data_IF_167747012724
#
_entry.id   IF_167747012724
#
_cell.length_a   1.000
_cell.length_b   1.000
_cell.length_c   1.000
_cell.angle_alpha   90.00
_cell.angle_beta   90.00
_cell.angle_gamma   90.00
#
_symmetry.space_group_name_H-M   'P 1'
#
loop_
_entity.id
_entity.type
_entity.pdbx_description
1 polymer ?
#
# COMPACT_ATOMS: atom_id res chain seq x y z
N UNK A 1 -7.32 -39.63 59.28
CA UNK A 1 -6.33 -38.79 59.52
C UNK A 1 -6.52 -37.50 59.00
N UNK A 2 -6.77 -36.80 59.96
CA UNK A 2 -7.06 -35.23 60.06
C UNK A 2 -7.96 -34.50 58.83
N UNK A 3 -8.99 -34.39 59.13
CA UNK A 3 -9.63 -32.68 60.00
C UNK A 3 -9.50 -32.05 59.08
N UNK A 4 -10.67 -31.54 58.35
CA UNK A 4 -11.47 -30.54 58.70
C UNK A 4 -11.17 -29.13 58.98
N UNK A 5 -11.35 -27.76 58.14
CA UNK A 5 -12.33 -26.88 58.51
C UNK A 5 -12.52 -25.81 57.52
N UNK A 6 -13.92 -25.18 57.43
CA UNK A 6 -14.57 -24.33 56.89
C UNK A 6 -14.36 -23.25 57.58
N UNK A 7 -14.06 -22.07 57.30
CA UNK A 7 -14.46 -21.11 57.23
C UNK A 7 -14.51 -19.87 56.46
N UNK A 8 -16.32 -19.60 56.39
CA UNK A 8 -16.74 -18.47 55.54
C UNK A 8 -16.43 -17.53 56.53
N UNK A 9 -16.21 -15.87 55.87
CA UNK A 9 -16.23 -14.78 56.56
C UNK A 9 -17.10 -13.90 55.81
N UNK A 10 -18.18 -13.71 56.25
CA UNK A 10 -18.66 -12.64 56.03
C UNK A 10 -18.77 -11.67 56.63
N UNK A 11 -18.19 -10.39 56.40
CA UNK A 11 -18.01 -8.86 56.68
C UNK A 11 -18.91 -8.24 55.58
N UNK A 12 -19.57 -7.58 55.60
CA UNK A 12 -19.97 -6.57 54.77
C UNK A 12 -19.32 -5.02 55.27
N UNK A 13 -19.03 -4.13 55.00
CA UNK A 13 -18.99 -2.22 54.96
C UNK A 13 -20.15 -1.91 53.74
N UNK A 14 -20.86 -1.31 53.76
CA UNK A 14 -21.36 -0.36 52.81
C UNK A 14 -20.95 0.52 53.26
N UNK A 15 -20.95 1.54 52.34
CA UNK A 15 -20.44 3.15 52.22
C UNK A 15 -19.05 3.26 51.59
N UNK A 16 -18.88 3.69 50.19
CA UNK A 16 -18.86 4.74 49.67
C UNK A 16 -18.95 4.60 48.41
N UNK A 17 -19.65 5.41 47.43
CA UNK A 17 -19.65 5.75 46.03
C UNK A 17 -18.71 6.54 46.17
N UNK A 18 -17.64 6.35 45.78
CA UNK A 18 -16.94 6.92 44.52
C UNK A 18 -16.62 6.68 43.54
N UNK A 19 -17.61 6.88 42.17
CA UNK A 19 -17.65 7.41 40.87
C UNK A 19 -15.68 7.51 40.64
N UNK A 20 -15.13 6.81 40.31
CA UNK A 20 -14.22 7.24 39.33
C UNK A 20 -14.24 6.64 38.44
N UNK A 21 -15.39 7.37 37.29
CA UNK A 21 -15.47 7.40 35.97
C UNK A 21 -14.32 7.52 35.19
N UNK A 22 -13.40 6.24 35.41
CA UNK A 22 -12.23 6.13 34.66
C UNK A 22 -13.24 6.53 33.12
N UNK A 23 -13.02 7.73 32.66
CA UNK A 23 -13.19 7.66 31.32
C UNK A 23 -12.01 7.38 30.68
N UNK A 24 -12.57 6.80 29.91
CA UNK A 24 -11.19 5.63 29.28
C UNK A 24 -11.02 6.61 28.03
N UNK A 25 -10.43 7.80 28.40
CA UNK A 25 -9.97 8.90 27.12
C UNK A 25 -8.95 7.76 26.30
N UNK A 26 -9.84 7.14 25.11
CA UNK A 26 -8.85 6.99 24.08
C UNK A 26 -7.98 7.64 23.29
N UNK A 27 -7.09 7.30 23.57
CA UNK A 27 -5.82 8.66 23.33
C UNK A 27 -6.31 8.45 21.62
N UNK A 28 -6.49 9.62 21.07
CA UNK A 28 -7.18 9.78 19.58
C UNK A 28 -5.39 9.65 18.62
N UNK A 29 -5.56 8.75 18.06
CA UNK A 29 -4.26 8.74 17.11
C UNK A 29 -4.01 10.25 16.21
N UNK A 30 -3.18 10.45 16.21
CA UNK A 30 -2.30 11.64 15.41
C UNK A 30 -2.37 11.14 13.88
N UNK A 31 -2.00 11.84 12.77
CA UNK A 31 -2.41 11.96 11.65
C UNK A 31 -1.21 10.78 11.07
N UNK A 32 0.02 11.31 11.44
CA UNK A 32 1.13 10.60 11.20
C UNK A 32 1.22 9.01 12.11
N UNK A 33 0.27 8.92 13.19
CA UNK A 33 0.22 7.47 13.83
C UNK A 33 -1.01 7.09 13.06
N UNK A 34 -1.85 7.30 12.73
CA UNK A 34 -2.59 6.59 11.52
C UNK A 34 -2.47 6.82 10.16
N UNK A 35 -1.38 7.20 9.81
CA UNK A 35 -0.94 6.82 8.71
C UNK A 35 0.52 5.56 8.36
N UNK A 36 1.23 5.47 9.45
CA UNK A 36 2.23 4.85 10.19
C UNK A 36 1.53 3.16 10.13
N UNK A 37 0.00 3.49 11.08
CA UNK A 37 -0.84 1.71 11.19
C UNK A 37 -1.56 1.63 9.68
N UNK A 38 -1.63 2.38 8.64
CA UNK A 38 -2.24 2.22 7.43
C UNK A 38 -1.03 1.72 6.58
N UNK A 39 0.13 2.14 6.74
CA UNK A 39 1.18 1.25 6.21
C UNK A 39 1.78 -0.39 6.52
N UNK A 40 1.92 -0.18 7.81
CA UNK A 40 1.69 -1.36 8.55
C UNK A 40 0.59 -2.44 8.30
N UNK A 41 -0.31 -2.31 8.85
CA UNK A 41 -1.05 -3.02 8.85
C UNK A 41 -2.31 -3.44 7.48
N UNK A 42 -2.15 -2.26 6.98
CA UNK A 42 -3.27 -1.95 5.16
C UNK A 42 -1.89 -2.69 4.11
N UNK A 43 -1.01 -1.69 3.90
CA UNK A 43 -0.21 -1.65 3.01
C UNK A 43 1.10 -3.03 2.55
N UNK A 44 1.57 -3.10 3.71
CA UNK A 44 3.00 -3.98 4.08
C UNK A 44 2.58 -5.49 3.61
N UNK A 45 0.90 -5.65 3.93
CA UNK A 45 0.32 -7.36 4.00
C UNK A 45 0.37 -7.33 2.60
N UNK A 46 0.20 -6.60 1.76
CA UNK A 46 -0.21 -6.43 0.27
C UNK A 46 0.80 -7.82 -0.41
N UNK A 47 2.10 -7.40 0.24
CA UNK A 47 3.70 -8.04 -0.33
C UNK A 47 3.84 -9.16 0.65
N UNK A 48 2.88 -9.76 1.07
CA UNK A 48 3.23 -11.42 2.41
C UNK A 48 3.37 -12.14 1.84
N UNK A 49 3.07 -12.46 -0.01
CA UNK A 49 3.34 -13.66 -1.03
C UNK A 49 4.61 -13.44 -1.63
N UNK A 50 5.56 -12.65 -1.41
CA UNK A 50 6.97 -12.43 -2.08
C UNK A 50 7.72 -12.63 -0.82
N UNK A 51 8.55 -13.07 -0.18
CA UNK A 51 9.70 -13.99 0.48
C UNK A 51 10.66 -13.33 0.28
N UNK A 52 11.28 -12.99 1.41
CA UNK A 52 12.84 -11.79 1.37
C UNK A 52 12.58 -10.60 0.30
N UNK A 53 12.03 -9.78 0.39
CA UNK A 53 11.46 -8.57 0.14
C UNK A 53 11.98 -7.69 1.22
N UNK A 54 12.87 -7.23 0.99
CA UNK A 54 13.27 -5.97 2.30
C UNK A 54 12.65 -4.93 2.44
N UNK A 55 11.11 -4.72 2.56
CA UNK A 55 10.27 -3.91 2.81
C UNK A 55 10.70 -3.00 4.30
N UNK A 56 10.75 -1.44 3.46
CA UNK A 56 11.10 -0.46 4.60
C UNK A 56 10.30 -0.41 6.14
N UNK A 57 10.82 -0.44 6.68
CA UNK A 57 9.97 -0.16 8.63
C UNK A 57 9.89 0.92 8.96
N UNK A 58 10.47 2.04 8.33
CA UNK A 58 10.06 3.49 8.68
C UNK A 58 9.75 3.96 7.85
N UNK A 59 8.84 4.89 8.44
CA UNK A 59 8.66 6.44 7.60
C UNK A 59 8.77 7.24 7.66
N UNK A 60 9.59 8.21 6.80
CA UNK A 60 10.18 9.66 7.33
C UNK A 60 8.83 10.66 6.55
N UNK A 61 8.95 11.70 7.13
CA UNK A 61 7.57 12.58 6.78
C UNK A 61 8.21 13.75 6.08
N UNK A 62 8.41 14.05 4.99
CA UNK A 62 9.13 15.71 4.76
C UNK A 62 7.73 16.79 5.11
N UNK A 63 7.96 17.45 6.30
CA UNK A 63 7.05 18.05 6.88
C UNK A 63 6.98 19.78 6.16
N UNK A 64 7.89 20.07 4.77
CA UNK A 64 7.64 21.16 4.12
C UNK A 64 7.07 20.57 2.71
N UNK A 65 6.83 19.36 2.86
CA UNK A 65 6.28 18.91 1.26
C UNK A 65 4.31 18.89 0.82
N UNK A 66 3.56 19.90 0.85
CA UNK A 66 2.29 20.06 0.89
C UNK A 66 1.93 19.02 -0.38
N UNK A 67 2.45 18.23 -1.19
CA UNK A 67 1.82 17.85 -2.28
C UNK A 67 1.63 15.98 -2.12
N UNK A 68 0.74 14.93 -2.93
CA UNK A 68 0.64 13.99 -2.66
C UNK A 68 1.85 13.12 -3.29
N UNK A 69 3.02 12.60 -2.52
CA UNK A 69 4.10 12.47 -3.27
C UNK A 69 4.96 10.99 -1.79
N UNK A 70 5.18 10.23 -2.61
CA UNK A 70 6.17 9.54 -1.59
C UNK A 70 7.74 8.79 -2.12
N UNK A 71 8.67 8.33 -1.91
CA UNK A 71 9.54 7.87 -2.66
C UNK A 71 10.73 6.55 -1.61
N UNK A 72 10.54 5.02 -2.07
CA UNK A 72 11.38 4.16 -1.44
C UNK A 72 12.79 4.45 -1.43
N UNK A 73 13.49 4.52 -0.38
CA UNK A 73 15.30 4.40 -0.15
C UNK A 73 15.42 3.47 0.62
N UNK A 74 16.99 3.28 0.82
CA UNK A 74 17.29 2.12 1.41
C UNK A 74 17.21 2.21 2.89
N UNK A 75 16.30 1.17 3.10
CA UNK A 75 15.96 1.39 4.71
C UNK A 75 14.58 2.43 5.05
N UNK A 76 13.54 3.12 4.51
CA UNK A 76 12.92 3.91 4.73
C UNK A 76 11.96 4.25 3.31
N UNK A 77 10.77 4.34 3.60
CA UNK A 77 9.96 5.06 2.33
C UNK A 77 10.00 6.46 2.68
N UNK A 78 10.27 7.83 2.01
CA UNK A 78 9.99 9.25 2.26
C UNK A 78 8.54 9.60 1.78
N UNK A 79 7.87 10.25 2.39
CA UNK A 79 6.11 10.86 2.09
C UNK A 79 6.35 12.24 2.49
N UNK A 80 5.31 12.28 1.41
CA UNK A 80 4.77 14.16 1.49
C UNK A 80 3.98 14.66 3.08
N UNK A 81 4.23 15.65 3.61
CA UNK A 81 2.94 15.95 4.39
C UNK A 81 1.78 15.61 4.06
N UNK A 82 1.60 15.92 2.71
CA UNK A 82 -0.03 16.56 1.89
C UNK A 82 -0.43 14.69 1.54
N UNK A 83 0.44 13.39 1.31
CA UNK A 83 -0.02 12.23 1.18
C UNK A 83 -0.23 12.22 2.91
N UNK A 84 0.07 12.40 3.88
CA UNK A 84 -0.20 11.89 5.33
C UNK A 84 -1.73 12.50 5.87
N UNK A 85 -1.42 13.66 5.26
CA UNK A 85 -2.92 15.01 5.43
C UNK A 85 -4.23 14.46 4.60
N UNK A 86 -3.74 13.90 3.50
CA UNK A 86 -4.91 12.99 2.31
C UNK A 86 -6.10 12.84 3.24
N UNK A 87 -7.19 13.10 3.06
CA UNK A 87 -8.60 11.75 3.48
C UNK A 87 -8.69 10.79 2.79
N UNK A 88 -8.16 10.44 1.49
CA UNK A 88 -8.99 9.55 1.29
C UNK A 88 -7.66 8.49 1.16
N UNK A 89 -7.84 7.76 2.06
CA UNK A 89 -7.12 6.44 2.46
C UNK A 89 -7.08 4.99 0.88
N UNK A 90 -7.84 5.17 -0.01
CA UNK A 90 -7.68 4.46 -1.17
C UNK A 90 -6.46 5.00 -1.90
N UNK A 91 -6.46 6.56 -1.82
CA UNK A 91 -5.29 6.58 -2.65
C UNK A 91 -3.86 7.07 -1.53
N UNK A 92 -3.54 7.10 0.07
CA UNK A 92 -2.64 6.64 0.57
C UNK A 92 -2.40 5.23 0.40
N UNK A 93 -3.26 4.18 0.16
CA UNK A 93 -2.90 2.72 0.02
C UNK A 93 -2.19 2.64 -1.44
N UNK A 94 -2.53 3.40 -2.50
CA UNK A 94 -2.18 3.17 -3.43
C UNK A 94 -0.58 3.82 -3.65
N UNK A 95 -0.64 5.02 -3.72
CA UNK A 95 0.94 5.26 -3.50
C UNK A 95 1.71 4.84 -2.63
N UNK A 96 1.43 3.82 -1.55
CA UNK A 96 2.43 3.40 -0.58
C UNK A 96 2.53 1.99 -1.76
N UNK A 97 1.54 1.80 -1.76
CA UNK A 97 1.83 0.09 -2.69
C UNK A 97 2.42 0.49 -3.85
N UNK A 98 2.43 1.34 -4.59
CA UNK A 98 3.23 1.86 -5.67
C UNK A 98 4.62 2.22 -5.39
N UNK A 99 5.17 2.52 -4.26
CA UNK A 99 6.56 2.46 -3.82
C UNK A 99 7.19 1.23 -3.26
N UNK A 100 6.46 0.46 -2.75
CA UNK A 100 6.59 -1.34 -2.33
C UNK A 100 6.62 -2.21 -3.36
N UNK A 101 5.49 -1.81 -4.22
CA UNK A 101 5.79 -2.40 -5.82
C UNK A 101 7.48 -2.51 -6.71
N UNK A 102 7.46 -0.95 -6.49
CA UNK A 102 9.04 -0.82 -7.13
C UNK A 102 10.52 -2.36 -6.75
N UNK A 103 10.27 -2.14 -5.51
CA UNK A 103 11.01 -3.36 -4.67
C UNK A 103 10.46 -4.50 -5.09
N UNK A 104 9.16 -5.22 -5.10
CA UNK A 104 9.03 -6.54 -5.15
C UNK A 104 8.67 -6.74 -6.91
N UNK A 105 9.41 -5.57 -7.97
CA UNK A 105 9.26 -5.76 -9.27
C UNK A 105 9.86 -6.95 -9.93
N UNK A 106 11.26 -7.19 -9.39
CA UNK A 106 12.29 -7.88 -9.81
C UNK A 106 12.01 -9.64 -9.07
N UNK A 107 11.74 -9.57 -7.91
CA UNK A 107 10.89 -10.46 -7.59
C UNK A 107 9.36 -11.41 -8.31
N UNK A 108 8.48 -10.66 -9.21
CA UNK A 108 7.71 -10.75 -9.35
C UNK A 108 8.11 -11.07 -10.99
N UNK A 109 8.98 -10.79 -11.25
CA UNK A 109 9.61 -11.09 -12.83
C UNK A 109 10.48 -12.25 -12.52
N UNK A 110 10.74 -12.52 -11.69
CA UNK A 110 11.38 -13.94 -11.12
C UNK A 110 10.35 -15.51 -11.37
N UNK A 111 9.10 -14.91 -10.45
CA UNK A 111 7.77 -15.67 -10.69
C UNK A 111 7.45 -15.95 -11.86
N UNK A 112 7.63 -15.21 -12.95
CA UNK A 112 7.09 -14.95 -14.36
C UNK A 112 8.16 -15.63 -15.27
N UNK A 113 9.31 -16.56 -14.79
CA UNK A 113 10.27 -17.07 -15.39
C UNK A 113 11.50 -15.88 -16.70
N UNK A 114 10.80 -14.20 -15.98
CA UNK A 114 11.60 -13.29 -16.41
C UNK A 114 12.90 -13.36 -15.87
N UNK A 115 14.01 -13.38 -16.49
CA UNK A 115 15.42 -13.06 -15.28
C UNK A 115 16.29 -11.91 -15.58
N UNK A 116 17.04 -11.55 -14.94
CA UNK A 116 18.05 -9.91 -14.85
C UNK A 116 17.17 -8.85 -14.90
N UNK A 117 18.27 -7.72 -15.52
CA UNK A 117 17.28 -6.59 -14.92
C UNK A 117 16.30 -6.19 -15.89
N UNK A 118 15.41 -4.96 -15.28
CA UNK A 118 14.11 -4.41 -16.38
C UNK A 118 14.84 -3.89 -17.40
N UNK A 119 14.72 -4.72 -18.76
CA UNK A 119 14.92 -4.28 -20.09
C UNK A 119 14.93 -2.85 -20.31
N UNK A 120 15.98 -1.88 -21.12
CA UNK A 120 15.09 -1.22 -21.39
C UNK A 120 15.14 -1.02 -22.86
N UNK A 121 14.54 -0.52 -23.31
CA UNK A 121 13.73 -0.20 -24.78
C UNK A 121 14.57 0.94 -25.31
N UNK A 122 14.47 1.26 -26.85
CA UNK A 122 14.63 2.36 -27.58
C UNK A 122 13.74 3.46 -27.41
N UNK A 123 11.98 2.87 -27.02
CA UNK A 123 11.08 4.11 -26.86
C UNK A 123 11.13 4.33 -25.41
N UNK A 124 11.09 3.11 -24.74
CA UNK A 124 10.22 2.66 -23.15
C UNK A 124 11.62 2.82 -22.51
N UNK A 125 12.38 3.39 -21.60
CA UNK A 125 13.21 2.90 -21.04
C UNK A 125 12.79 2.08 -19.89
N UNK A 126 13.96 1.55 -19.28
CA UNK A 126 13.53 0.65 -17.56
C UNK A 126 13.10 1.91 -16.46
N UNK A 127 13.15 3.15 -16.75
CA UNK A 127 12.58 3.91 -15.56
C UNK A 127 10.89 3.71 -15.95
N UNK A 128 11.43 4.22 -16.97
CA UNK A 128 9.97 4.19 -17.31
C UNK A 128 8.59 2.73 -17.21
N UNK A 129 9.47 1.89 -17.79
CA UNK A 129 8.45 0.05 -17.10
C UNK A 129 8.53 0.04 -15.75
N UNK A 130 9.52 0.77 -14.84
CA UNK A 130 9.51 0.14 -13.59
C UNK A 130 8.32 0.70 -12.86
N UNK A 131 7.64 2.16 -13.41
CA UNK A 131 6.48 3.12 -13.21
C UNK A 131 5.22 2.60 -13.51
N UNK A 132 5.57 1.69 -14.75
CA UNK A 132 4.12 1.25 -15.51
C UNK A 132 3.81 -0.48 -14.73
N UNK A 133 5.15 -0.83 -14.52
CA UNK A 133 5.07 -2.23 -13.19
C UNK A 133 4.78 -1.84 -12.14
N UNK A 134 5.11 -0.72 -11.57
CA UNK A 134 4.61 -0.33 -9.98
C UNK A 134 3.24 -0.13 -10.23
N UNK A 135 2.54 0.30 -10.76
CA UNK A 135 1.57 0.32 -10.68
C UNK A 135 0.83 -0.70 -11.07
N UNK A 136 0.89 -1.42 -12.14
CA UNK A 136 -0.02 -2.34 -12.44
C UNK A 136 0.23 -3.56 -11.34
N UNK A 137 1.33 -3.24 -10.22
CA UNK A 137 1.58 -4.77 -9.38
C UNK A 137 0.66 -3.93 -7.84
N UNK A 138 0.97 -2.83 -8.15
CA UNK A 138 -0.06 -1.96 -6.71
C UNK A 138 -1.83 -2.05 -7.26
N UNK A 139 -1.87 -2.15 -8.18
CA UNK A 139 -3.25 -2.02 -8.82
C UNK A 139 -3.87 -3.76 -8.57
N UNK A 140 -2.78 -4.37 -8.48
CA UNK A 140 -3.45 -6.66 -8.75
C UNK A 140 -3.37 -6.58 -7.28
N UNK A 141 -2.90 -6.06 -6.46
CA UNK A 141 -2.79 -6.36 -5.21
C UNK A 141 -3.48 -6.08 -4.50
N UNK A 142 -3.84 -4.84 -4.39
CA UNK A 142 -4.85 -4.33 -3.86
C UNK A 142 -6.44 -4.63 -4.50
N UNK A 143 -6.46 -5.11 -5.81
CA UNK A 143 -7.48 -5.71 -6.55
C UNK A 143 -7.41 -6.88 -5.78
N UNK A 144 -6.64 -7.80 -5.26
CA UNK A 144 -6.58 -9.17 -5.19
C UNK A 144 -6.74 -9.63 -3.33
N UNK A 145 -6.48 -8.95 -2.98
CA UNK A 145 -6.22 -8.87 -1.19
C UNK A 145 -7.36 -7.87 -0.67
N UNK A 146 -7.71 -6.49 -1.19
CA UNK A 146 -8.51 -5.50 -0.57
C UNK A 146 -9.15 -4.91 -1.11
N UNK A 147 -10.77 -5.98 -2.11
CA UNK A 147 -11.46 -5.42 -3.14
C UNK A 147 -12.25 -4.15 -2.72
N UNK A 148 -12.79 -4.05 -1.63
CA UNK A 148 -13.51 -2.34 -1.33
C UNK A 148 -12.44 -1.35 -1.54
N UNK A 149 -11.43 -1.54 -1.19
CA UNK A 149 -10.51 -0.35 -1.39
C UNK A 149 -9.98 -0.19 -2.98
N UNK A 150 -10.25 -1.49 -3.69
CA UNK A 150 -9.97 -1.27 -4.93
C UNK A 150 -11.05 -0.49 -5.72
N UNK A 151 -11.87 -0.86 -5.40
CA UNK A 151 -13.31 -0.65 -5.99
C UNK A 151 -12.99 0.86 -6.09
N UNK A 152 -13.07 1.71 -4.30
CA UNK A 152 -12.65 2.73 -4.48
C UNK A 152 -11.61 3.56 -5.25
N UNK A 153 -10.85 3.43 -5.49
CA UNK A 153 -9.93 3.63 -6.50
C UNK A 153 -10.16 3.16 -7.95
N UNK A 154 -10.57 2.40 -8.51
CA UNK A 154 -11.75 2.28 -10.05
C UNK A 154 -11.87 3.84 -10.09
N UNK A 155 -12.95 4.43 -9.21
CA UNK A 155 -13.77 5.79 -9.31
C UNK A 155 -12.67 6.23 -9.64
N UNK A 156 -11.91 6.85 -9.24
CA UNK A 156 -10.80 7.72 -9.05
C UNK A 156 -9.38 7.70 -10.19
N UNK A 157 -9.71 6.99 -11.34
CA UNK A 157 -8.66 6.74 -12.29
C UNK A 157 -8.20 8.02 -12.98
N UNK A 158 -9.19 9.28 -13.18
CA UNK A 158 -8.93 10.36 -13.38
C UNK A 158 -8.34 11.34 -12.29
N UNK A 159 -8.37 10.94 -11.32
CA UNK A 159 -7.67 12.17 -10.50
C UNK A 159 -6.02 11.37 -9.96
N UNK A 160 -6.32 9.98 -9.90
CA UNK A 160 -4.88 9.26 -10.32
C UNK A 160 -3.83 9.88 -11.32
N UNK A 161 -4.69 10.39 -12.41
CA UNK A 161 -3.79 10.60 -14.03
C UNK A 161 -3.39 11.95 -13.58
N UNK A 162 -4.04 13.04 -12.73
CA UNK A 162 -4.17 14.34 -12.68
C UNK A 162 -2.89 14.27 -11.80
N UNK A 163 -2.46 13.22 -10.79
CA UNK A 163 -2.01 12.70 -9.27
C UNK A 163 -0.35 12.56 -10.18
N UNK A 164 -0.51 11.59 -11.03
CA UNK A 164 0.48 11.36 -11.91
C UNK A 164 1.48 12.13 -13.41
N UNK A 165 0.54 13.02 -12.75
CA UNK A 165 0.83 14.36 -13.58
C UNK A 165 1.65 13.95 -15.12
N UNK A 166 2.52 15.23 -15.36
CA UNK A 166 2.80 15.02 -17.23
C UNK A 166 4.45 14.04 -17.35
N UNK A 167 4.19 13.47 -18.16
CA UNK A 167 5.75 12.95 -18.64
C UNK A 167 6.75 13.33 -18.78
N UNK A 168 7.98 12.90 -18.50
CA UNK A 168 9.13 13.17 -18.45
C UNK A 168 10.55 12.46 -19.10
N UNK A 169 11.65 12.44 -19.01
CA UNK A 169 12.81 11.46 -19.36
C UNK A 169 12.73 10.64 -18.62
N UNK A 170 12.11 9.93 -17.16
CA UNK A 170 12.20 9.29 -16.48
C UNK A 170 11.10 8.52 -16.23
N UNK A 171 9.84 9.50 -16.24
CA UNK A 171 8.43 9.17 -15.42
C UNK A 171 7.52 9.40 -17.11
N UNK A 172 6.82 8.54 -17.08
CA UNK A 172 5.83 7.94 -17.94
C UNK A 172 5.01 9.44 -17.73
N UNK A 173 3.26 9.87 -18.31
CA UNK A 173 2.69 11.20 -17.68
C UNK A 173 1.73 9.99 -17.72
N UNK A 174 0.68 10.31 -16.47
CA UNK A 174 -0.62 10.00 -15.93
C UNK A 174 -1.15 9.44 -16.99
N UNK A 175 -1.22 10.40 -18.05
CA UNK A 175 -2.55 9.73 -18.88
C UNK A 175 -1.74 8.27 -19.78
N UNK A 176 -0.46 8.09 -20.02
CA UNK A 176 -0.05 7.08 -20.27
C UNK A 176 -0.27 6.26 -18.97
N UNK A 177 0.16 5.96 -18.26
CA UNK A 177 -0.10 5.06 -16.80
C UNK A 177 -1.31 4.69 -16.89
N UNK A 178 -2.28 5.81 -16.54
CA UNK A 178 -3.60 5.10 -16.75
C UNK A 178 -4.03 4.11 -17.59
N UNK A 179 -4.09 4.88 -18.91
CA UNK A 179 -4.18 3.82 -20.52
C UNK A 179 -3.65 2.68 -19.88
N UNK A 180 -2.49 2.38 -19.36
CA UNK A 180 -1.47 1.18 -19.23
C UNK A 180 -2.83 0.12 -18.19
N UNK A 181 -3.14 0.81 -17.01
CA UNK A 181 -3.96 0.45 -16.40
C UNK A 181 -5.29 0.15 -16.57
N UNK A 182 -6.13 0.67 -17.78
CA UNK A 182 -7.23 0.21 -18.55
C UNK A 182 -7.16 -0.56 -19.02
N UNK A 183 -5.96 -0.61 -19.80
CA UNK A 183 -5.50 -2.52 -20.42
C UNK A 183 -5.58 -3.76 -19.70
N UNK A 184 -5.10 -3.53 -18.36
CA UNK A 184 -5.23 -4.70 -17.39
C UNK A 184 -6.39 -4.51 -17.02
N UNK A 185 -7.97 -3.91 -17.30
CA UNK A 185 -9.08 -3.84 -16.17
C UNK A 185 -10.09 -4.24 -17.69
N UNK A 186 -9.52 -4.07 -18.70
CA UNK A 186 -10.04 -4.54 -20.11
C UNK A 186 -9.72 -6.32 -20.25
N UNK A 187 -8.63 -6.62 -19.92
CA UNK A 187 -8.02 -7.63 -20.08
C UNK A 187 -9.00 -8.64 -18.63
N UNK A 188 -9.12 -8.07 -17.76
CA UNK A 188 -9.95 -8.85 -16.58
C UNK A 188 -11.47 -9.09 -16.94
N UNK A 189 -11.80 -8.52 -18.09
CA UNK A 189 -13.45 -8.73 -18.85
C UNK A 189 -13.47 -10.40 -19.24
N UNK A 190 -12.19 -10.55 -19.70
CA UNK A 190 -12.45 -12.07 -20.44
C UNK A 190 -11.19 -12.96 -19.96
N UNK A 191 -10.39 -12.67 -18.74
CA UNK A 191 -9.71 -13.95 -18.30
C UNK A 191 -9.78 -13.37 -16.31
N UNK A 192 -8.99 -14.64 -15.75
CA UNK A 192 -8.62 -14.21 -14.35
C UNK A 192 -7.80 -13.10 -14.08
N UNK A 193 -8.02 -12.32 -12.80
CA UNK A 193 -7.06 -11.00 -12.61
C UNK A 193 -5.67 -11.79 -12.26
N UNK A 194 -5.35 -12.85 -12.17
CA UNK A 194 -4.01 -13.01 -12.51
C UNK A 194 -3.22 -13.10 -13.72
N UNK A 195 -4.37 -13.88 -14.43
CA UNK A 195 -3.88 -13.78 -15.98
C UNK A 195 -4.16 -12.72 -16.48
N UNK A 196 -4.65 -11.79 -16.34
CA UNK A 196 -5.00 -10.35 -16.63
C UNK A 196 -3.52 -9.69 -16.61
N UNK A 197 -3.28 -9.78 -14.84
CA UNK A 197 -1.97 -9.53 -14.37
C UNK A 197 -0.73 -9.83 -15.43
N UNK A 198 -0.59 -11.17 -15.27
CA UNK A 198 0.84 -11.77 -16.24
C UNK A 198 0.86 -11.17 -17.56
N UNK A 199 -0.46 -11.26 -18.02
CA UNK A 199 -0.46 -10.96 -19.51
C UNK A 199 0.58 -9.25 -19.36
N UNK A 200 -0.27 -8.42 -18.81
CA UNK A 200 0.00 -7.08 -18.77
C UNK A 200 1.28 -6.55 -18.60
N UNK A 201 2.23 -7.64 -17.48
CA UNK A 201 2.99 -7.29 -16.69
C UNK A 201 4.11 -7.37 -18.13
N UNK A 202 4.36 -8.64 -18.26
CA UNK A 202 4.94 -8.99 -20.02
C UNK A 202 5.24 -8.17 -20.99
N UNK A 203 4.00 -7.74 -21.43
CA UNK A 203 3.99 -7.05 -22.08
C UNK A 203 4.50 -5.50 -21.74
N UNK A 204 4.29 -4.74 -20.78
CA UNK A 204 4.85 -3.53 -19.82
C UNK A 204 6.53 -3.99 -20.04
N UNK A 205 7.07 -5.46 -19.55
CA UNK A 205 8.49 -5.84 -19.80
C UNK A 205 9.30 -5.61 -20.69
N UNK A 206 8.12 -6.36 -21.88
CA UNK A 206 8.86 -6.40 -23.13
C UNK A 206 8.56 -4.68 -23.67
N UNK A 207 8.09 -3.91 -23.60
CA UNK A 207 7.73 -2.81 -24.40
C UNK A 207 9.23 -2.33 -25.03
N UNK A 208 8.96 -1.96 -26.28
CA UNK A 208 10.01 -1.49 -26.56
C UNK A 208 10.50 -0.01 -26.21
#
# INVERSE_FOLDING_TARGET
>A
MKNTLLILFIIGIASSCNSNSTEDVQKKLTKAEQFIQLYTLEVVPLFDEYSDLNIPEEIQIDENDLSVNAGAAFGYVEVSKGLVELKDQSIQIFVLAHELAHIATLKQAEGFNLKGELPSGSETSDYKKAEYLADLMAFYLISKNEPETYDLLKEKLNYLEELLGNGDFTHPSGSSRIESLMKYLKGMDNTSKETAFSNRFRTIWSMN
#
